data_IF_299255114864
#
_entry.id   IF_299255114864
#
_cell.length_a   1.000
_cell.length_b   1.000
_cell.length_c   1.000
_cell.angle_alpha   90.00
_cell.angle_beta   90.00
_cell.angle_gamma   90.00
#
_symmetry.space_group_name_H-M   'P 1'
#
loop_
_entity.id
_entity.type
_entity.pdbx_description
1 polymer ?
#
# COMPACT_ATOMS: atom_id res chain seq x y z
N UNK A 1 -11.21 -10.28 -13.44
CA UNK A 1 -10.12 -9.91 -13.05
C UNK A 1 -8.85 -10.67 -12.52
N UNK A 2 -7.76 -10.61 -13.26
CA UNK A 2 -6.71 -11.72 -13.14
C UNK A 2 -6.78 -11.88 -11.63
N UNK A 3 -6.31 -12.98 -10.68
CA UNK A 3 -6.04 -12.93 -9.61
C UNK A 3 -4.63 -13.51 -9.10
N UNK A 4 -4.09 -13.38 -9.54
CA UNK A 4 -2.48 -13.55 -9.91
C UNK A 4 -1.44 -12.29 -9.18
N UNK A 5 -0.46 -12.22 -8.44
CA UNK A 5 0.04 -11.42 -8.25
C UNK A 5 0.91 -10.59 -9.41
N UNK A 6 1.11 -9.39 -9.43
CA UNK A 6 1.22 -8.40 -10.79
C UNK A 6 2.88 -8.56 -11.07
N UNK A 7 3.40 -9.36 -9.87
CA UNK A 7 5.00 -9.92 -10.25
C UNK A 7 4.83 -11.19 -11.26
N UNK A 8 3.65 -12.20 -11.64
CA UNK A 8 3.58 -12.97 -12.52
C UNK A 8 3.21 -12.20 -13.94
N UNK A 9 2.82 -11.19 -13.86
CA UNK A 9 1.93 -10.87 -15.17
C UNK A 9 3.01 -11.10 -16.55
N UNK A 10 1.89 -11.33 -17.63
CA UNK A 10 3.02 -11.44 -18.95
C UNK A 10 3.83 -10.36 -19.62
N UNK A 11 3.25 -9.18 -18.85
CA UNK A 11 3.39 -7.94 -19.39
C UNK A 11 5.00 -7.88 -18.81
N UNK A 12 6.04 -7.15 -19.37
CA UNK A 12 7.32 -6.50 -18.57
C UNK A 12 7.37 -5.31 -17.91
N UNK A 13 6.10 -4.70 -17.91
CA UNK A 13 6.21 -3.53 -17.42
C UNK A 13 5.18 -3.57 -16.33
N UNK A 14 4.27 -4.23 -16.28
CA UNK A 14 3.63 -4.87 -14.94
C UNK A 14 4.50 -5.58 -14.07
N UNK A 15 5.34 -6.85 -14.37
CA UNK A 15 5.88 -6.67 -13.63
C UNK A 15 6.95 -6.59 -12.92
N UNK A 16 7.77 -5.15 -13.00
CA UNK A 16 8.69 -4.76 -13.30
C UNK A 16 7.73 -3.29 -11.96
N UNK A 17 6.64 -3.94 -11.82
CA UNK A 17 5.56 -2.33 -11.06
C UNK A 17 5.50 -2.31 -9.73
N UNK A 18 5.43 -3.75 -9.11
CA UNK A 18 5.82 -4.07 -7.94
C UNK A 18 7.13 -3.20 -7.58
N UNK A 19 8.59 -3.82 -7.55
CA UNK A 19 9.82 -3.16 -7.24
C UNK A 19 9.61 -1.49 -7.72
N UNK A 20 9.01 -1.06 -8.87
CA UNK A 20 8.79 0.27 -8.74
C UNK A 20 7.89 1.49 -7.80
N UNK A 21 7.12 0.42 -7.28
CA UNK A 21 5.87 0.75 -6.19
C UNK A 21 7.14 1.14 -5.20
N UNK A 22 7.68 0.29 -5.00
CA UNK A 22 8.16 -0.36 -3.69
C UNK A 22 9.37 1.24 -3.74
N UNK A 23 10.20 1.39 -4.45
CA UNK A 23 11.10 2.70 -4.64
C UNK A 23 10.61 3.72 -4.54
N UNK A 24 8.88 4.07 -5.09
CA UNK A 24 8.73 5.12 -5.05
C UNK A 24 8.01 5.32 -3.69
N UNK A 25 7.54 4.32 -2.50
CA UNK A 25 7.37 4.65 -1.45
C UNK A 25 7.85 4.84 -0.35
N UNK A 26 9.45 4.62 -1.09
CA UNK A 26 10.77 4.64 -0.01
C UNK A 26 11.27 6.41 0.02
N UNK A 27 11.07 6.50 -1.42
CA UNK A 27 11.16 7.72 -1.77
C UNK A 27 10.10 8.65 -1.11
N UNK A 28 8.53 8.47 -0.81
CA UNK A 28 7.59 9.51 -0.78
C UNK A 28 7.96 9.78 0.99
N UNK A 29 8.13 9.11 1.73
CA UNK A 29 8.84 8.55 2.73
C UNK A 29 9.71 9.35 3.15
N UNK A 30 11.16 9.90 2.77
CA UNK A 30 12.26 10.56 2.72
C UNK A 30 11.77 12.23 2.57
N UNK A 31 11.16 12.09 1.47
CA UNK A 31 10.15 13.59 0.97
C UNK A 31 9.39 13.89 2.28
N UNK A 32 8.68 13.01 2.89
CA UNK A 32 7.62 13.54 3.66
C UNK A 32 8.41 13.74 5.01
N UNK A 33 9.23 13.32 5.41
CA UNK A 33 9.93 13.41 6.98
C UNK A 33 10.94 15.21 6.53
N UNK A 34 11.32 14.99 5.07
CA UNK A 34 11.92 15.94 5.20
C UNK A 34 11.12 17.63 4.53
N UNK A 35 10.09 17.65 4.26
CA UNK A 35 9.56 18.53 4.51
C UNK A 35 8.01 18.78 5.03
N UNK A 36 7.88 17.88 6.27
CA UNK A 36 6.78 18.03 7.14
C UNK A 36 5.68 17.45 6.59
N UNK A 37 5.56 16.71 5.26
CA UNK A 37 4.31 16.74 4.20
C UNK A 37 3.49 15.23 5.00
N UNK A 38 2.46 15.45 5.37
CA UNK A 38 1.52 14.02 5.62
C UNK A 38 1.49 12.80 4.12
N UNK A 39 1.53 11.74 4.95
CA UNK A 39 1.27 10.81 4.32
C UNK A 39 0.02 10.08 4.19
N UNK A 40 -0.38 10.10 2.88
CA UNK A 40 -2.01 9.36 2.82
C UNK A 40 -1.66 7.95 2.45
N UNK A 41 -2.82 7.09 3.12
CA UNK A 41 -2.91 5.90 2.98
C UNK A 41 -4.20 5.25 3.05
N UNK A 42 -4.49 4.86 1.76
CA UNK A 42 -5.81 3.99 1.31
C UNK A 42 -5.85 2.36 2.02
N UNK A 43 -6.70 1.95 2.84
CA UNK A 43 -7.01 0.74 3.28
C UNK A 43 -7.94 0.44 3.33
N UNK A 44 -8.75 -0.78 3.01
CA UNK A 44 -10.15 -1.28 3.24
C UNK A 44 -11.06 -0.34 2.70
N UNK A 45 -10.79 0.66 1.77
CA UNK A 45 -11.30 1.62 1.25
C UNK A 45 -11.16 3.19 2.75
N UNK A 46 -10.68 2.54 3.25
CA UNK A 46 -10.72 3.96 4.59
C UNK A 46 -9.46 5.17 3.88
N UNK A 47 -9.58 6.16 4.01
CA UNK A 47 -8.06 6.87 4.23
C UNK A 47 -7.76 7.21 5.29
N UNK A 48 -6.79 7.36 5.61
CA UNK A 48 -5.56 7.29 6.80
C UNK A 48 -4.45 8.83 6.26
N UNK A 49 -4.57 9.56 7.25
CA UNK A 49 -3.66 10.81 7.04
C UNK A 49 -2.83 10.50 7.97
N UNK A 50 -1.08 10.27 7.72
CA UNK A 50 -0.11 9.50 8.58
C UNK A 50 0.80 10.72 8.71
N UNK A 51 1.25 11.80 10.08
CA UNK A 51 2.61 12.39 9.93
C UNK A 51 4.05 11.63 9.52
N UNK A 52 4.63 12.52 9.00
CA UNK A 52 6.00 11.50 8.89
C UNK A 52 6.34 11.04 10.06
N UNK A 53 6.21 11.52 11.44
CA UNK A 53 6.93 10.77 12.74
C UNK A 53 5.85 9.50 13.58
N UNK A 54 4.34 9.26 12.35
CA UNK A 54 4.01 8.37 13.43
C UNK A 54 4.07 7.45 11.99
N UNK A 55 4.54 7.71 11.16
CA UNK A 55 4.97 6.69 9.68
C UNK A 55 5.47 5.07 10.43
N UNK A 56 6.79 5.05 10.62
CA UNK A 56 6.50 3.94 11.38
C UNK A 56 6.29 3.58 12.25
N UNK A 57 5.17 3.69 13.12
CA UNK A 57 4.39 3.32 14.43
C UNK A 57 2.97 2.51 13.48
N UNK A 58 2.70 3.16 12.41
CA UNK A 58 1.42 2.38 11.45
C UNK A 58 1.83 1.52 10.32
N UNK A 59 2.91 1.70 10.29
CA UNK A 59 3.79 0.64 9.00
C UNK A 59 4.00 -0.58 10.13
N UNK A 60 4.63 -1.12 11.13
CA UNK A 60 4.52 -1.41 12.15
C UNK A 60 3.37 -2.50 12.43
N UNK A 61 2.35 -1.21 13.32
CA UNK A 61 0.62 -2.12 13.42
C UNK A 61 0.41 -2.86 12.55
N UNK A 62 0.52 -2.55 11.00
CA UNK A 62 -0.34 -3.22 10.02
C UNK A 62 0.73 -3.99 9.28
N UNK A 63 2.16 -4.40 9.56
CA UNK A 63 2.68 -5.66 8.95
C UNK A 63 1.91 -6.78 9.32
N UNK A 64 1.77 -7.44 10.16
CA UNK A 64 0.55 -8.41 10.03
C UNK A 64 -1.06 -8.60 9.73
N UNK A 65 -1.42 -7.66 9.51
CA UNK A 65 -2.06 -7.62 8.81
C UNK A 65 -2.15 -7.75 7.33
N UNK A 66 -1.04 -6.43 6.50
CA UNK A 66 -0.66 -6.99 5.45
C UNK A 66 -0.76 -8.42 5.09
N UNK A 67 0.19 -8.92 5.89
CA UNK A 67 0.43 -10.50 5.20
C UNK A 67 -0.85 -11.50 5.65
N UNK A 68 -1.49 -11.31 6.71
CA UNK A 68 -2.79 -12.29 6.50
C UNK A 68 -4.13 -11.63 5.08
N UNK A 69 -3.87 -10.87 5.07
CA UNK A 69 -4.48 -10.07 3.48
C UNK A 69 -3.58 -10.62 2.14
N UNK A 70 -1.99 -10.65 1.81
CA UNK A 70 -1.33 -11.37 0.92
C UNK A 70 -2.02 -13.29 0.76
N UNK A 71 -1.98 -13.36 2.29
CA UNK A 71 -2.60 -15.21 2.36
C UNK A 71 -4.06 -14.93 1.70
N UNK A 72 -4.64 -14.39 2.16
CA UNK A 72 -6.13 -14.41 1.59
C UNK A 72 -6.42 -13.96 0.33
N UNK A 73 -5.37 -12.93 -0.52
CA UNK A 73 -5.15 -13.29 -2.17
C UNK A 73 -4.89 -14.28 -2.72
N UNK A 74 -4.18 -14.94 -2.11
CA UNK A 74 -3.61 -16.48 -2.86
C UNK A 74 -4.51 -17.16 -2.34
N UNK A 75 -4.93 -17.78 -1.00
CA UNK A 75 -6.42 -18.53 -1.39
C UNK A 75 -7.56 -17.97 -1.97
N UNK A 76 -7.53 -16.81 -2.60
CA UNK A 76 -9.06 -16.85 -3.89
C UNK A 76 -10.30 -16.24 -2.81
N UNK A 77 -9.70 -15.40 -1.69
CA UNK A 77 -10.67 -15.04 -0.75
C UNK A 77 -10.57 -13.53 -0.63
N UNK A 78 -10.46 -12.27 -1.55
CA UNK A 78 -9.98 -11.44 -2.11
C UNK A 78 -11.33 -10.85 -2.20
N UNK A 79 -11.67 -9.62 -0.96
CA UNK A 79 -12.57 -8.60 -1.24
C UNK A 79 -12.34 -7.51 -1.21
N UNK A 80 -13.04 -6.43 -2.89
CA UNK A 80 -12.80 -5.99 -3.41
C UNK A 80 -13.05 -4.26 -2.40
N UNK A 81 -12.41 -3.38 -2.01
CA UNK A 81 -12.90 -2.02 -1.30
C UNK A 81 -12.07 -1.12 -2.47
N UNK A 82 -12.88 0.09 -2.19
CA UNK A 82 -13.38 1.32 -2.77
C UNK A 82 -13.08 2.45 -1.67
N UNK A 83 -12.11 2.76 -2.05
CA UNK A 83 -11.80 4.27 -1.55
C UNK A 83 -12.74 5.05 -0.99
N UNK A 84 -13.54 5.14 0.00
CA UNK A 84 -14.21 6.21 0.09
C UNK A 84 -13.51 7.57 0.85
N UNK A 85 -13.35 8.60 -0.16
CA UNK A 85 -12.31 9.67 0.67
C UNK A 85 -13.66 10.69 1.37
N UNK A 86 -12.97 10.50 3.00
CA UNK A 86 -13.37 11.69 3.58
C UNK A 86 -12.22 12.55 3.42
N UNK A 87 -12.48 13.76 2.56
CA UNK A 87 -11.85 14.53 2.69
C UNK A 87 -12.83 15.59 3.94
N UNK A 88 -11.42 15.72 4.92
CA UNK A 88 -11.70 16.81 6.42
C UNK A 88 -10.44 17.64 6.05
#
# INVERSE_FOLDING_TARGET
MNRQPISLAHDLDLRLSEDAMRRAAKRARIVARQTGTQLVYCYHGEVLHISPDEQDAVEAAWAGEVERRIQAYEAGGATVFFCQGTAR
#
